data_IF_853845497206
#
_entry.id   IF_853845497206
#
_cell.length_a   1.000
_cell.length_b   1.000
_cell.length_c   1.000
_cell.angle_alpha   90.00
_cell.angle_beta   90.00
_cell.angle_gamma   90.00
#
_symmetry.space_group_name_H-M   'P 1'
#
loop_
_entity.id
_entity.type
_entity.pdbx_description
1 polymer ?
#
# COMPACT_ATOMS: atom_id res chain seq x y z
N UNK A 1 -28.78 17.93 -2.01
CA UNK A 1 -28.05 17.60 -0.64
C UNK A 1 -27.03 16.50 -0.91
N UNK A 2 -26.34 16.24 -1.86
CA UNK A 2 -25.06 15.88 -1.94
C UNK A 2 -23.99 16.68 -2.28
N UNK A 3 -24.46 17.75 -3.21
CA UNK A 3 -23.22 18.94 -3.92
C UNK A 3 -23.14 20.02 -3.05
N UNK A 4 -24.32 20.66 -1.92
CA UNK A 4 -24.06 20.90 -0.78
C UNK A 4 -22.90 20.21 0.14
N UNK A 5 -22.94 19.10 0.24
CA UNK A 5 -22.04 18.52 1.25
C UNK A 5 -20.53 17.90 0.32
N UNK A 6 -20.73 18.38 -0.61
CA UNK A 6 -19.49 17.99 -1.30
C UNK A 6 -18.99 19.72 -1.60
N UNK A 7 -19.46 20.62 -1.39
CA UNK A 7 -18.69 21.84 -1.75
C UNK A 7 -18.78 22.41 -0.25
N UNK A 8 -19.40 22.04 0.50
CA UNK A 8 -18.49 22.45 2.19
C UNK A 8 -17.71 21.69 2.80
N UNK A 9 -17.64 20.59 1.78
CA UNK A 9 -16.37 19.49 2.67
C UNK A 9 -15.08 20.43 1.64
N UNK A 10 -15.12 20.59 0.45
CA UNK A 10 -14.16 20.95 -0.58
C UNK A 10 -13.49 22.09 -0.03
N UNK A 11 -14.22 22.98 0.37
CA UNK A 11 -14.62 24.27 1.04
C UNK A 11 -13.67 24.43 2.42
N UNK A 12 -13.98 23.58 3.27
CA UNK A 12 -12.74 23.21 4.41
C UNK A 12 -11.31 22.58 4.39
N UNK A 13 -11.23 21.64 3.12
CA UNK A 13 -10.21 20.92 2.86
C UNK A 13 -9.29 21.72 2.75
N UNK A 14 -9.33 22.96 2.34
CA UNK A 14 -7.91 23.99 1.51
C UNK A 14 -7.68 24.32 3.07
N UNK A 15 -8.10 24.61 3.83
CA UNK A 15 -7.66 25.50 5.02
C UNK A 15 -7.34 24.25 5.78
N UNK A 16 -7.82 23.49 5.94
CA UNK A 16 -7.29 22.05 6.94
C UNK A 16 -5.64 21.38 6.46
N UNK A 17 -5.57 21.26 4.97
CA UNK A 17 -4.24 21.13 4.14
C UNK A 17 -3.44 22.13 4.54
N UNK A 18 -3.49 23.84 4.59
CA UNK A 18 -2.49 24.47 5.03
C UNK A 18 -2.46 24.26 6.39
N UNK A 19 -3.46 24.36 6.86
CA UNK A 19 -3.43 24.36 8.97
C UNK A 19 -2.28 23.02 9.31
N UNK A 20 -2.42 22.21 8.84
CA UNK A 20 -1.90 20.78 8.44
C UNK A 20 -0.24 21.10 8.08
N UNK A 21 0.12 21.47 7.40
CA UNK A 21 1.50 21.86 7.23
C UNK A 21 1.86 20.79 5.62
N UNK A 22 0.53 20.12 5.04
CA UNK A 22 0.54 19.28 3.87
C UNK A 22 0.88 20.31 2.61
N UNK A 23 -0.13 21.51 2.42
CA UNK A 23 0.17 22.34 1.30
C UNK A 23 2.15 23.18 1.65
N UNK A 24 2.83 22.37 1.59
CA UNK A 24 4.11 22.97 2.23
C UNK A 24 4.77 22.75 0.46
N UNK A 25 6.10 24.09 0.30
CA UNK A 25 7.12 24.54 -0.50
C UNK A 25 8.39 23.42 -0.39
N UNK A 26 7.61 22.68 -0.24
CA UNK A 26 9.02 21.25 0.44
C UNK A 26 8.91 20.84 -1.49
N UNK A 27 10.19 20.46 -1.82
CA UNK A 27 10.81 20.38 -3.15
C UNK A 27 10.44 20.92 -4.41
N UNK A 28 10.08 22.18 -3.94
CA UNK A 28 9.97 23.32 -4.86
C UNK A 28 9.11 23.27 -5.83
N UNK A 29 9.47 23.95 -6.73
CA UNK A 29 8.64 24.33 -8.33
C UNK A 29 8.38 22.73 -8.90
N UNK A 30 9.59 22.09 -9.09
CA UNK A 30 9.17 20.32 -9.14
C UNK A 30 8.26 19.55 -8.68
N UNK A 31 7.84 19.38 -7.25
CA UNK A 31 7.16 19.08 -6.75
C UNK A 31 5.86 19.42 -6.60
N UNK A 32 5.61 20.90 -6.52
CA UNK A 32 4.01 21.21 -7.12
C UNK A 32 3.51 21.13 -8.76
N UNK A 33 4.49 21.33 -9.65
CA UNK A 33 4.37 20.84 -11.22
C UNK A 33 4.03 19.88 -11.26
N UNK A 34 4.25 18.19 -10.11
CA UNK A 34 4.46 17.17 -10.59
C UNK A 34 2.60 16.20 -9.43
N UNK A 35 2.24 17.43 -8.70
CA UNK A 35 1.21 17.05 -8.74
C UNK A 35 -0.23 16.71 -9.07
N UNK A 36 -0.21 17.25 -10.04
CA UNK A 36 -1.59 16.91 -11.18
C UNK A 36 -0.81 15.74 -12.24
N UNK A 37 -0.02 15.37 -12.71
CA UNK A 37 0.71 14.10 -13.20
C UNK A 37 0.43 12.98 -12.43
N UNK A 38 0.72 12.80 -11.53
CA UNK A 38 0.81 12.27 -10.07
C UNK A 38 -0.17 11.55 -9.81
N UNK A 39 -1.22 12.21 -9.81
CA UNK A 39 -2.83 12.35 -9.29
C UNK A 39 -3.79 11.85 -10.56
N UNK A 40 -2.77 12.27 -11.85
CA UNK A 40 -3.51 11.08 -13.17
C UNK A 40 -3.48 10.12 -13.79
N UNK A 41 -1.85 9.98 -12.88
CA UNK A 41 -1.06 8.51 -13.00
C UNK A 41 -1.38 7.52 -12.29
N UNK A 42 -1.24 7.81 -10.64
CA UNK A 42 -1.56 6.76 -9.33
C UNK A 42 -2.78 7.39 -8.71
N UNK A 43 -4.13 7.96 -9.10
CA UNK A 43 -4.91 8.31 -8.61
C UNK A 43 -4.68 9.10 -7.22
N UNK A 44 -5.57 8.37 -6.19
CA UNK A 44 -5.34 8.12 -4.87
C UNK A 44 -5.06 6.78 -4.10
N UNK A 45 -3.68 6.74 -4.47
CA UNK A 45 -2.84 5.05 -4.12
C UNK A 45 -1.70 5.14 -3.33
N UNK A 46 -1.02 4.80 -2.50
CA UNK A 46 0.43 4.48 -2.73
C UNK A 46 1.42 4.95 -2.82
N UNK A 47 1.43 4.52 -3.89
CA UNK A 47 2.25 4.86 -5.24
C UNK A 47 2.17 6.39 -5.25
N UNK A 48 1.44 7.27 -5.43
CA UNK A 48 1.25 8.47 -5.55
C UNK A 48 1.78 9.06 -4.37
N UNK A 49 1.37 9.00 -2.61
CA UNK A 49 2.20 9.03 -1.60
C UNK A 49 3.32 8.99 -1.91
N UNK A 50 4.08 8.04 -2.32
CA UNK A 50 5.38 7.93 -2.35
C UNK A 50 6.11 8.91 -3.28
N UNK A 51 5.56 8.48 -4.44
CA UNK A 51 6.25 9.75 -5.54
C UNK A 51 5.90 11.00 -4.95
N UNK A 52 5.17 11.62 -4.42
CA UNK A 52 5.37 13.11 -3.91
C UNK A 52 6.26 13.14 -3.28
N UNK A 53 5.77 12.26 -1.72
CA UNK A 53 7.22 12.37 -0.78
C UNK A 53 8.46 12.25 -0.87
N UNK A 54 8.51 11.51 -2.05
CA UNK A 54 9.95 11.40 -2.82
C UNK A 54 10.20 12.80 -3.24
N UNK A 55 9.53 13.62 -4.27
CA UNK A 55 9.73 14.57 -4.87
C UNK A 55 9.72 15.97 -3.78
N UNK A 56 9.12 15.79 -2.66
CA UNK A 56 9.05 16.87 -1.72
C UNK A 56 10.24 16.81 -0.74
N UNK A 57 10.31 15.29 -0.33
CA UNK A 57 11.50 15.26 0.99
C UNK A 57 12.55 13.96 0.36
N UNK A 58 12.75 13.43 -0.47
CA UNK A 58 13.65 12.47 -0.74
C UNK A 58 14.30 11.40 0.37
N UNK A 59 15.15 12.89 1.67
CA UNK A 59 15.93 12.19 2.28
C UNK A 59 15.38 12.23 3.68
N UNK A 60 14.19 12.34 3.56
CA UNK A 60 13.31 12.12 5.05
C UNK A 60 12.70 10.83 5.26
N UNK A 61 12.68 10.61 6.70
CA UNK A 61 11.92 9.26 6.66
C UNK A 61 10.94 9.09 6.31
N UNK A 62 10.71 7.75 6.03
CA UNK A 62 9.33 8.14 5.16
C UNK A 62 8.60 6.65 6.37
N UNK A 63 9.24 5.51 6.64
CA UNK A 63 9.09 4.04 7.31
C UNK A 63 9.81 4.01 8.55
N UNK A 64 9.32 3.92 9.79
CA UNK A 64 10.14 3.36 10.90
C UNK A 64 9.40 1.52 10.82
N UNK A 65 9.96 0.71 11.07
CA UNK A 65 9.80 -0.36 11.37
C UNK A 65 11.16 -1.26 12.14
N UNK A 66 10.54 -2.55 12.60
CA UNK A 66 11.64 -3.64 12.62
C UNK A 66 12.99 -4.11 12.12
N UNK A 67 12.63 -3.72 11.07
CA UNK A 67 14.06 -3.79 10.27
C UNK A 67 14.92 -2.44 9.45
N UNK A 68 14.15 -1.79 11.05
CA UNK A 68 14.98 -0.44 10.83
C UNK A 68 14.18 0.78 9.80
N UNK A 69 15.09 1.95 9.18
CA UNK A 69 14.34 3.44 8.25
C UNK A 69 14.68 2.92 7.01
N UNK A 70 13.42 3.45 6.48
CA UNK A 70 13.49 3.91 5.07
C UNK A 70 13.23 5.71 4.44
N UNK A 71 13.91 5.96 3.91
CA UNK A 71 13.64 6.96 3.68
C UNK A 71 12.50 7.01 2.50
N UNK A 72 12.16 8.37 1.81
CA UNK A 72 11.26 8.34 0.91
C UNK A 72 11.84 7.97 -0.34
N UNK A 73 13.19 8.30 -0.64
CA UNK A 73 13.98 7.67 -1.64
C UNK A 73 13.92 6.39 -1.73
N UNK A 74 14.37 5.69 -0.38
CA UNK A 74 14.73 4.35 -0.18
C UNK A 74 13.31 3.48 -0.68
N UNK A 75 12.42 4.09 0.27
CA UNK A 75 11.15 3.50 -0.45
C UNK A 75 10.56 3.27 -1.50
N UNK A 76 10.62 4.74 -2.07
CA UNK A 76 9.79 4.46 -3.80
C UNK A 76 10.88 3.58 -4.52
N UNK A 77 12.29 3.31 -4.24
CA UNK A 77 13.13 2.73 -4.80
C UNK A 77 12.57 1.27 -4.82
N UNK A 78 12.24 0.76 -3.78
CA UNK A 78 11.78 -0.80 -2.71
C UNK A 78 10.65 -1.02 -3.70
N UNK A 79 9.79 -0.16 -3.49
CA UNK A 79 8.34 -0.42 -4.04
C UNK A 79 8.09 -0.76 -5.75
N UNK A 80 9.00 0.29 -6.04
CA UNK A 80 9.13 -0.14 -7.34
C UNK A 80 9.84 -1.20 -8.10
N UNK A 81 10.78 -1.59 -7.14
CA UNK A 81 11.93 -2.43 -7.53
C UNK A 81 10.75 -3.71 -7.46
N UNK A 82 9.80 -3.83 -6.15
CA UNK A 82 8.96 -4.98 -6.18
C UNK A 82 8.02 -4.87 -7.35
N UNK A 83 7.56 -4.00 -7.32
CA UNK A 83 6.46 -3.52 -8.76
C UNK A 83 6.94 -4.38 -10.14
N UNK A 84 8.26 -4.37 -10.36
CA UNK A 84 9.16 -4.98 -11.68
C UNK A 84 9.18 -6.30 -11.67
N UNK A 85 9.36 -6.70 -9.75
CA UNK A 85 9.20 -8.22 -9.95
C UNK A 85 7.90 -8.79 -10.07
N UNK A 86 7.01 -8.17 -9.30
CA UNK A 86 5.67 -8.08 -9.66
C UNK A 86 5.37 -8.50 -11.45
N UNK A 87 5.52 -7.92 -12.14
CA UNK A 87 5.07 -7.76 -13.28
C UNK A 87 6.10 -8.61 -14.58
N UNK A 88 7.44 -8.93 -14.19
CA UNK A 88 8.20 -9.92 -14.52
C UNK A 88 7.55 -11.14 -14.71
N UNK A 89 6.56 -11.79 -13.37
CA UNK A 89 5.89 -12.99 -13.48
C UNK A 89 4.97 -13.22 -14.87
N UNK A 90 4.56 -12.06 -15.36
CA UNK A 90 3.71 -12.29 -16.40
C UNK A 90 2.78 -12.64 -16.59
N UNK A 91 2.35 -11.90 -15.52
CA UNK A 91 0.17 -12.61 -14.98
C UNK A 91 -0.05 -11.74 -15.78
N UNK A 92 -1.65 -12.14 -16.32
CA UNK A 92 -2.19 -11.15 -16.86
C UNK A 92 -3.26 -10.25 -16.06
N UNK A 93 -3.44 -10.80 -14.85
CA UNK A 93 -3.90 -9.90 -13.87
C UNK A 93 -3.30 -10.04 -12.71
N UNK A 94 -2.39 -9.41 -11.84
CA UNK A 94 -2.44 -9.19 -10.37
C UNK A 94 -3.20 -9.06 -9.52
N UNK A 95 -3.17 -10.35 -8.81
CA UNK A 95 -3.76 -10.17 -7.27
C UNK A 95 -3.70 -10.88 -5.94
N UNK A 96 -2.76 -9.60 -5.33
CA UNK A 96 -1.72 -9.93 -4.64
C UNK A 96 -2.18 -9.83 -3.11
N UNK A 97 -1.90 -11.20 -2.27
CA UNK A 97 -2.40 -11.44 -1.31
C UNK A 97 -0.86 -10.87 -0.34
N UNK A 98 -1.92 -10.24 0.74
CA UNK A 98 -0.49 -9.55 1.65
C UNK A 98 -0.55 -10.29 3.42
N UNK A 99 0.03 -11.41 3.72
CA UNK A 99 0.07 -11.70 4.91
C UNK A 99 0.76 -11.25 6.09
N UNK A 100 1.12 -10.06 6.32
CA UNK A 100 2.31 -9.36 7.02
C UNK A 100 1.99 -8.85 8.12
N UNK A 101 2.49 -8.37 9.17
CA UNK A 101 2.90 -7.51 9.93
C UNK A 101 2.82 -6.12 9.88
N UNK A 102 2.46 -5.13 10.39
CA UNK A 102 2.87 -4.17 10.14
C UNK A 102 4.34 -3.58 10.32
N UNK A 103 4.35 -2.71 8.57
CA UNK A 103 5.81 -2.58 8.84
C UNK A 103 6.17 -2.79 6.64
N UNK A 104 7.62 -2.63 6.38
CA UNK A 104 7.80 -2.78 4.74
C UNK A 104 7.16 -3.74 3.88
N UNK A 105 6.78 -5.03 5.40
CA UNK A 105 6.14 -6.30 4.66
C UNK A 105 4.87 -5.83 3.75
N UNK A 106 4.02 -4.53 4.53
CA UNK A 106 2.61 -4.80 3.74
C UNK A 106 2.81 -3.28 3.25
N UNK A 107 3.49 -2.13 3.45
CA UNK A 107 4.04 -0.69 2.81
C UNK A 107 4.14 -1.01 0.87
N UNK A 108 5.10 -1.89 1.10
CA UNK A 108 5.81 -2.05 0.28
C UNK A 108 4.84 -2.42 -1.42
N UNK A 109 4.29 -4.19 -0.83
CA UNK A 109 3.32 -4.40 -1.53
C UNK A 109 2.31 -3.68 -1.80
N UNK A 110 1.97 -2.56 -1.17
CA UNK A 110 0.64 -1.52 -1.42
C UNK A 110 0.97 -0.52 -1.88
N UNK A 111 2.06 -0.24 -1.77
CA UNK A 111 3.00 1.02 -3.08
C UNK A 111 3.17 0.51 -4.91
N UNK A 112 3.41 -0.89 -4.24
CA UNK A 112 3.75 -1.75 -5.23
C UNK A 112 2.32 -1.44 -6.86
N UNK A 113 1.46 -2.31 -5.48
CA UNK A 113 0.09 -2.49 -6.33
C UNK A 113 -0.45 -0.64 -7.24
N UNK A 114 -0.02 0.25 -7.02
CA UNK A 114 -0.09 1.28 -7.44
C UNK A 114 0.65 1.39 -8.84
N UNK A 115 2.05 1.13 -8.93
CA UNK A 115 2.89 0.92 -10.06
C UNK A 115 2.61 0.32 -11.27
N UNK A 116 1.80 -1.36 -10.41
CA UNK A 116 2.10 -2.29 -11.56
C UNK A 116 0.03 -2.54 -11.71
N UNK A 117 -0.87 -1.90 -11.31
CA UNK A 117 -2.06 -1.83 -11.66
C UNK A 117 -3.02 -3.11 -10.68
N UNK A 118 -2.56 -3.57 -9.96
CA UNK A 118 -2.44 -4.90 -8.94
C UNK A 118 -3.77 -4.73 -8.58
N UNK A 119 -4.82 -6.15 -8.20
CA UNK A 119 -5.64 -5.42 -6.96
C UNK A 119 -4.54 -6.14 -5.80
N UNK A 120 -4.98 -5.93 -4.59
CA UNK A 120 -4.13 -6.13 -3.14
C UNK A 120 -5.33 -6.81 -1.93
N UNK A 121 -5.10 -7.33 -1.44
CA UNK A 121 -5.68 -8.49 -0.59
C UNK A 121 -5.35 -8.80 0.86
N UNK A 122 -5.46 -7.77 1.72
CA UNK A 122 -4.73 -7.46 3.02
C UNK A 122 -5.59 -8.73 3.96
N UNK A 123 -4.80 -9.63 3.63
CA UNK A 123 -5.17 -10.93 4.93
C UNK A 123 -4.97 -11.00 6.60
N UNK A 124 -5.66 -11.51 7.53
CA UNK A 124 -5.63 -11.32 8.75
C UNK A 124 -4.25 -12.70 8.93
N UNK A 125 -3.56 -11.98 9.75
CA UNK A 125 -2.24 -12.82 10.18
C UNK A 125 -2.12 -13.87 11.51
N UNK A 126 -3.63 -13.75 11.95
CA UNK A 126 -4.55 -14.57 12.71
C UNK A 126 -5.15 -15.61 12.17
N UNK A 127 -5.47 -16.17 10.38
CA UNK A 127 -6.00 -17.47 10.04
C UNK A 127 -5.51 -18.26 10.00
N UNK A 128 -6.46 -19.49 9.85
CA UNK A 128 -5.85 -20.46 10.12
C UNK A 128 -5.38 -21.15 8.28
N UNK A 129 -4.39 -22.41 8.62
CA UNK A 129 -4.13 -22.41 7.40
C UNK A 129 -5.75 -22.84 5.85
N UNK A 130 -6.56 -23.71 6.59
CA UNK A 130 -7.81 -23.74 6.19
C UNK A 130 -8.31 -22.47 5.93
N UNK A 131 -8.68 -21.25 6.50
CA UNK A 131 -9.06 -19.89 6.14
C UNK A 131 -8.04 -19.39 5.00
N UNK A 132 -6.87 -19.49 5.00
CA UNK A 132 -5.92 -19.08 4.23
C UNK A 132 -5.69 -19.60 2.99
N UNK A 133 -6.30 -20.43 2.68
CA UNK A 133 -6.62 -21.33 1.41
C UNK A 133 -7.90 -21.09 0.89
N UNK A 134 -8.72 -20.88 1.45
CA UNK A 134 -9.89 -20.63 1.05
C UNK A 134 -10.15 -19.41 0.49
N UNK A 135 -9.22 -18.32 1.06
CA UNK A 135 -8.87 -16.85 1.26
C UNK A 135 -8.35 -16.55 -0.71
N UNK A 136 -7.23 -17.43 -1.19
CA UNK A 136 -6.68 -17.58 -2.11
C UNK A 136 -7.62 -18.00 -3.39
N UNK A 137 -8.17 -18.99 -3.09
CA UNK A 137 -9.25 -19.34 -4.16
C UNK A 137 -9.73 -18.81 -4.55
N UNK A 138 -10.96 -18.60 -3.30
CA UNK A 138 -12.23 -17.62 -3.39
C UNK A 138 -12.20 -16.52 -3.96
N UNK A 139 -10.84 -15.78 -3.81
CA UNK A 139 -10.56 -14.01 -4.45
C UNK A 139 -9.66 -14.34 -5.74
N UNK A 140 -8.89 -15.78 -5.86
CA UNK A 140 -7.92 -15.65 -6.96
C UNK A 140 -7.00 -15.62 -7.42
N UNK A 141 -6.41 -14.97 -6.02
CA UNK A 141 -5.09 -14.74 -5.49
C UNK A 141 -3.88 -15.57 -6.35
N UNK A 142 -3.44 -14.48 -7.05
CA UNK A 142 -2.14 -15.29 -7.60
C UNK A 142 -0.90 -14.92 -7.64
N UNK A 143 -0.70 -13.93 -6.39
CA UNK A 143 0.59 -14.27 -5.74
C UNK A 143 0.75 -13.77 -4.20
N UNK A 144 1.93 -14.31 -3.38
CA UNK A 144 1.60 -14.19 -2.39
C UNK A 144 2.98 -13.77 -1.45
N UNK A 145 2.15 -12.44 -0.64
CA UNK A 145 3.62 -11.96 0.55
C UNK A 145 3.24 -12.66 1.97
N UNK A 146 4.31 -12.70 2.27
CA UNK A 146 4.02 -13.58 3.59
C UNK A 146 4.89 -13.20 4.53
N UNK A 147 4.94 -12.85 6.07
CA UNK A 147 5.87 -12.71 6.49
C UNK A 147 6.60 -14.62 6.98
N UNK A 148 7.86 -14.67 7.16
CA UNK A 148 8.66 -16.09 7.44
C UNK A 148 7.71 -16.68 8.32
N UNK A 149 7.11 -16.28 9.86
CA UNK A 149 6.46 -16.57 11.04
C UNK A 149 5.21 -17.00 10.54
N UNK A 150 4.73 -17.19 9.18
CA UNK A 150 3.35 -17.80 8.91
C UNK A 150 3.33 -19.03 8.10
N UNK A 151 4.50 -18.88 7.55
CA UNK A 151 4.94 -19.89 6.71
C UNK A 151 4.46 -21.28 6.55
N UNK A 152 4.17 -21.69 7.90
CA UNK A 152 3.92 -22.94 7.96
C UNK A 152 1.80 -23.24 8.08
N UNK A 153 1.63 -21.92 7.81
CA UNK A 153 -0.06 -21.82 7.47
C UNK A 153 0.36 -21.85 5.82
N UNK A 154 0.80 -21.46 5.46
CA UNK A 154 0.70 -21.31 3.47
C UNK A 154 1.06 -22.86 2.66
N UNK A 155 -0.07 -23.59 2.63
CA UNK A 155 -0.47 -24.45 1.42
C UNK A 155 -1.18 -23.88 -0.15
N UNK A 156 0.17 -23.71 -0.96
CA UNK A 156 -0.40 -23.40 -1.94
C UNK A 156 0.78 -23.48 -2.99
N UNK A 157 -0.11 -23.48 -4.33
CA UNK A 157 1.38 -23.42 -5.80
C UNK A 157 1.55 -22.04 -6.21
N UNK A 158 0.47 -20.87 -5.52
CA UNK A 158 1.17 -19.71 -6.27
C UNK A 158 2.58 -19.77 -6.10
N UNK A 159 3.45 -18.48 -6.37
CA UNK A 159 4.20 -17.49 -6.07
C UNK A 159 4.06 -17.09 -5.19
N UNK A 160 4.96 -17.39 -4.08
CA UNK A 160 5.28 -17.06 -2.50
C UNK A 160 6.50 -15.80 -2.55
N UNK A 161 6.54 -15.40 -2.07
CA UNK A 161 7.69 -13.76 -1.28
C UNK A 161 7.82 -14.21 0.18
N UNK A 162 8.44 -13.88 0.62
CA UNK A 162 8.54 -13.51 2.19
C UNK A 162 8.90 -12.38 2.27
N UNK A 163 7.90 -11.75 3.28
CA UNK A 163 8.18 -10.10 3.21
C UNK A 163 8.85 -9.52 4.78
N UNK A 164 9.23 -10.49 6.01
CA UNK A 164 9.97 -10.42 7.09
C UNK A 164 10.72 -11.59 6.91
N UNK A 165 11.93 -11.62 7.30
CA UNK A 165 12.74 -12.91 6.93
C UNK A 165 13.59 -13.31 7.90
N UNK A 166 13.27 -14.48 9.10
CA UNK A 166 13.73 -15.09 9.64
C UNK A 166 14.67 -15.69 10.03
N UNK A 167 15.44 -16.25 8.34
CA UNK A 167 15.81 -17.28 8.18
C UNK A 167 15.43 -19.01 7.58
N UNK A 168 14.02 -19.00 8.18
CA UNK A 168 13.49 -20.31 8.54
C UNK A 168 13.16 -20.63 6.92
N UNK A 169 13.04 -20.09 5.73
CA UNK A 169 12.69 -19.99 4.49
C UNK A 169 13.65 -20.06 3.47
N UNK A 170 14.17 -20.86 2.32
CA UNK A 170 14.49 -20.38 1.26
C UNK A 170 13.51 -19.84 -0.13
N UNK A 171 12.57 -19.47 0.18
CA UNK A 171 11.43 -18.63 -1.20
C UNK A 171 12.33 -17.35 -1.10
N UNK A 172 11.79 -17.06 -2.46
CA UNK A 172 12.33 -15.72 -2.67
C UNK A 172 11.79 -14.54 -1.57
N UNK A 173 12.73 -13.84 -1.55
CA UNK A 173 12.98 -12.58 -0.26
C UNK A 173 12.48 -11.53 -0.75
N UNK A 174 11.70 -10.86 -0.36
CA UNK A 174 11.06 -9.31 -0.82
C UNK A 174 12.48 -8.11 -0.66
N UNK A 175 13.08 -8.23 0.90
CA UNK A 175 14.53 -7.57 0.49
C UNK A 175 15.20 -8.02 -0.41
N UNK A 176 15.44 -9.01 -1.33
CA UNK A 176 16.74 -9.10 -1.93
C UNK A 176 15.73 -8.99 -3.53
N UNK A 177 14.68 -9.41 -3.45
CA UNK A 177 13.91 -8.74 -4.35
C UNK A 177 14.39 -7.33 -5.10
N UNK A 178 13.56 -6.24 -3.97
CA UNK A 178 14.03 -4.71 -3.98
C UNK A 178 15.29 -4.27 -3.98
N UNK A 179 16.33 -5.23 -3.76
CA UNK A 179 17.52 -4.40 -4.10
C UNK A 179 18.25 -5.25 -5.34
N UNK A 180 17.74 -6.00 -5.75
CA UNK A 180 18.23 -6.53 -7.22
C UNK A 180 17.03 -6.47 -8.09
N UNK A 181 15.88 -6.00 -8.59
CA UNK A 181 14.52 -6.21 -9.22
C UNK A 181 15.25 -6.53 -10.80
N UNK A 182 14.53 -7.23 -11.54
CA UNK A 182 14.38 -7.60 -12.79
C UNK A 182 14.33 -6.61 -13.40
N UNK A 183 14.75 -6.14 -14.73
CA UNK A 183 14.88 -5.20 -15.77
C UNK A 183 13.63 -5.35 -16.65
N UNK A 184 12.33 -5.39 -16.24
CA UNK A 184 10.87 -4.71 -16.47
C UNK A 184 10.61 -3.43 -16.33
N UNK A 185 9.48 -2.96 -17.31
CA UNK A 185 9.62 -1.53 -17.60
C UNK A 185 8.04 -1.33 -16.74
N UNK A 186 7.73 -0.39 -16.05
CA UNK A 186 6.39 -0.44 -15.42
C UNK A 186 5.33 0.46 -16.22
N UNK A 187 4.39 -0.11 -16.12
CA UNK A 187 3.17 0.48 -17.28
C UNK A 187 3.16 1.81 -16.59
N UNK A 188 3.07 3.07 -17.88
CA UNK A 188 2.78 4.30 -17.76
C UNK A 188 1.59 4.71 -17.20
N UNK A 189 0.54 4.34 -17.26
CA UNK A 189 -0.57 4.49 -16.84
C UNK A 189 -1.19 2.66 -16.26
N UNK A 190 -1.34 2.94 -15.29
CA UNK A 190 -1.11 1.23 -14.31
C UNK A 190 -2.85 1.24 -14.30
N UNK A 191 -3.82 0.30 -14.78
CA UNK A 191 -5.02 0.02 -14.57
C UNK A 191 -5.28 -0.38 -12.98
N UNK A 192 -5.74 0.30 -12.21
CA UNK A 192 -5.96 0.34 -10.59
C UNK A 192 -6.85 -0.44 -9.80
N UNK A 193 -6.13 -1.91 -9.59
CA UNK A 193 -7.60 -2.28 -8.99
C UNK A 193 -7.48 -2.08 -7.12
N UNK A 194 -8.97 -2.71 -6.81
CA UNK A 194 -8.99 -2.54 -5.53
C UNK A 194 -8.17 -2.16 -4.23
N UNK A 195 -8.55 -2.49 -2.84
CA UNK A 195 -8.17 -2.97 -2.24
C UNK A 195 -9.02 -3.85 -1.23
N UNK A 196 -8.56 -4.69 -0.66
CA UNK A 196 -9.35 -6.15 -0.40
C UNK A 196 -9.35 -6.20 1.15
N UNK A 197 -9.81 -5.68 1.92
CA UNK A 197 -10.17 -6.44 3.26
C UNK A 197 -10.87 -7.80 3.81
N UNK A 198 -9.82 -8.29 4.33
CA UNK A 198 -10.61 -9.64 4.60
C UNK A 198 -11.43 -9.57 6.02
N UNK A 199 -12.90 -9.62 6.09
CA UNK A 199 -13.05 -9.65 7.22
C UNK A 199 -13.39 -11.15 7.85
N UNK A 200 -13.91 -11.14 9.40
CA UNK A 200 -13.88 -12.33 10.04
C UNK A 200 -15.10 -12.68 9.81
N UNK A 201 -15.39 -13.47 8.71
CA UNK A 201 -17.24 -14.10 8.65
C UNK A 201 -17.33 -15.03 9.54
N UNK A 202 -18.71 -15.18 10.32
CA UNK A 202 -19.00 -15.72 11.01
C UNK A 202 -19.01 -17.39 10.78
N UNK A 203 -19.01 -17.74 9.24
CA UNK A 203 -19.06 -18.87 8.87
C UNK A 203 -18.09 -19.46 8.08
N UNK A 204 -16.34 -19.48 8.55
CA UNK A 204 -15.05 -20.10 8.26
C UNK A 204 -14.12 -19.49 7.51
N UNK A 205 -14.69 -19.01 6.28
CA UNK A 205 -13.63 -18.55 5.50
C UNK A 205 -14.07 -17.01 5.42
N UNK A 206 -12.94 -15.86 5.65
CA UNK A 206 -13.23 -14.71 5.80
C UNK A 206 -13.64 -14.42 4.49
N UNK A 207 -14.59 -12.98 3.95
CA UNK A 207 -15.03 -12.55 3.22
C UNK A 207 -13.96 -11.15 2.81
N UNK A 208 -14.26 -11.03 1.46
CA UNK A 208 -13.11 -9.97 1.39
C UNK A 208 -14.52 -8.69 0.94
N UNK A 209 -13.68 -7.78 1.81
CA UNK A 209 -14.81 -6.23 1.59
C UNK A 209 -14.02 -5.16 0.66
N UNK A 210 -14.53 -4.98 -0.41
CA UNK A 210 -13.95 -4.12 -1.42
C UNK A 210 -13.53 -2.78 -0.86
N UNK A 211 -12.77 -2.29 -0.51
CA UNK A 211 -12.55 -0.46 -0.41
C UNK A 211 -12.53 0.11 -1.56
N UNK A 212 -13.19 0.43 -2.65
CA UNK A 212 -13.14 1.55 -3.61
C UNK A 212 -12.11 2.80 -3.44
N UNK A 213 -11.07 3.10 -4.13
CA UNK A 213 -10.41 4.44 -4.13
C UNK A 213 -11.01 5.49 -3.79
N UNK A 214 -11.04 6.57 -3.75
CA UNK A 214 -11.77 7.49 -3.65
C UNK A 214 -11.34 8.13 -4.86
N UNK A 215 -12.37 8.50 -5.41
CA UNK A 215 -12.17 9.69 -6.52
C UNK A 215 -12.30 11.38 -5.84
N UNK A 216 -12.28 11.55 -4.58
CA UNK A 216 -12.60 12.90 -4.33
C UNK A 216 -11.84 12.92 -3.19
N UNK A 217 -10.78 14.00 -2.50
CA UNK A 217 -10.04 13.75 -1.23
C UNK A 217 -11.43 14.28 0.00
N UNK A 218 -12.60 13.91 -0.11
CA UNK A 218 -13.74 14.41 0.72
C UNK A 218 -13.53 13.68 2.07
N UNK A 219 -12.91 12.45 2.44
CA UNK A 219 -12.89 11.60 3.36
C UNK A 219 -11.34 12.28 3.75
N UNK A 220 -10.17 12.50 3.05
CA UNK A 220 -9.16 12.66 3.51
C UNK A 220 -9.50 14.23 4.30
N UNK A 221 -10.50 15.15 3.49
CA UNK A 221 -10.54 16.19 4.16
C UNK A 221 -11.07 16.28 5.90
N UNK A 222 -11.93 14.84 5.76
CA UNK A 222 -12.70 14.70 7.31
C UNK A 222 -11.60 14.76 8.68
N UNK A 223 -10.71 13.43 7.79
CA UNK A 223 -9.58 13.43 8.66
C UNK A 223 -8.89 14.60 9.13
N UNK A 224 -8.48 14.90 8.36
CA UNK A 224 -7.50 15.68 8.33
C UNK A 224 -7.82 17.12 9.66
N UNK A 225 -9.08 17.71 8.56
CA UNK A 225 -10.04 18.25 9.86
C UNK A 225 -10.07 17.89 11.33
N UNK A 226 -10.56 17.06 11.43
CA UNK A 226 -10.77 15.75 12.82
C UNK A 226 -9.59 15.72 13.50
N UNK A 227 -8.70 15.19 13.09
CA UNK A 227 -7.68 14.61 13.06
C UNK A 227 -6.46 15.69 13.69
N UNK A 228 -5.66 16.16 14.94
CA UNK A 228 -4.57 17.16 14.52
C UNK A 228 -3.57 16.96 14.04
N UNK A 229 -2.96 16.61 12.50
CA UNK A 229 -2.08 15.97 12.02
C UNK A 229 -1.23 17.32 11.84
N UNK A 230 -0.20 17.17 11.32
CA UNK A 230 0.65 18.01 11.24
C UNK A 230 2.27 17.47 10.24
N UNK A 231 2.30 18.51 9.54
CA UNK A 231 4.07 17.98 8.70
C UNK A 231 4.86 17.96 9.45
N UNK A 232 5.62 16.47 9.56
CA UNK A 232 6.66 16.63 10.11
C UNK A 232 6.84 16.06 11.16
N UNK A 233 5.77 15.20 11.58
CA UNK A 233 5.26 14.53 12.96
C UNK A 233 5.62 12.97 12.49
N UNK A 234 6.18 12.05 13.90
CA UNK A 234 5.96 10.34 13.07
C UNK A 234 4.97 10.29 13.75
N UNK A 235 4.16 9.16 13.00
CA UNK A 235 3.21 8.46 13.52
C UNK A 235 3.40 7.37 13.98
N UNK A 236 2.63 6.68 14.70
CA UNK A 236 2.81 5.68 15.18
C UNK A 236 1.26 4.87 15.06
N UNK A 237 1.93 3.86 14.45
CA UNK A 237 0.27 2.80 13.64
C UNK A 237 0.51 2.01 14.87
N UNK A 238 -0.56 1.84 15.74
CA UNK A 238 -0.76 0.55 16.52
C UNK A 238 -1.55 -0.59 16.52
N UNK A 239 -2.50 0.26 15.24
CA UNK A 239 -3.71 -1.20 14.63
C UNK A 239 -3.15 -1.47 13.74
N UNK A 240 -3.06 -3.09 13.42
CA UNK A 240 -2.67 -4.02 12.56
C UNK A 240 -3.61 -2.97 11.11
N UNK A 241 -2.62 -3.02 9.88
CA UNK A 241 -3.23 -2.67 8.85
C UNK A 241 -4.06 -2.89 7.83
N UNK A 242 -4.07 -4.70 8.01
CA UNK A 242 -5.31 -5.56 7.15
C UNK A 242 -6.43 -5.09 8.14
N UNK A 243 -6.68 -4.13 8.94
CA UNK A 243 -7.87 -3.97 9.82
C UNK A 243 -8.43 -2.64 8.74
N UNK A 244 -9.50 -2.58 9.21
CA UNK A 244 -10.57 -1.47 8.78
C UNK A 244 -10.19 0.30 9.79
N UNK A 245 -9.70 -0.22 10.88
CA UNK A 245 -9.46 0.94 11.54
C UNK A 245 -7.98 1.47 11.15
N UNK A 246 -6.85 0.97 10.41
CA UNK A 246 -6.18 1.31 10.06
C UNK A 246 -6.30 1.93 8.82
N UNK A 247 -7.27 2.14 8.11
CA UNK A 247 -7.50 3.13 6.55
C UNK A 247 -8.81 4.28 6.45
#
# INVERSE_FOLDING_TARGET
SDFTFHAAALGRFVPALLNAGLVSHQGGAKAQLNLLPNLARYRFTTAREIEQGCLACPERLALIDDDGTLTYRQLRTHTQGFARYLRSLDLPEIRLGVMARNGRGIIIPLGAKGYVGASIYLLNVGSSPEQLAGCIEENGINVLVVDDEFIDRVDTDIPVIIAHDTGASDLPKLDKIVKNPPAVQLPRFPKHGPIVLMSSGTTGIPKGIVRPEPTLPVVLASIVDTIPWRADQRLQLTASIFHTWAW
#
